data_IF_024691248962
#
_entry.id   IF_024691248962
#
_cell.length_a   1.000
_cell.length_b   1.000
_cell.length_c   1.000
_cell.angle_alpha   90.00
_cell.angle_beta   90.00
_cell.angle_gamma   90.00
#
_symmetry.space_group_name_H-M   'P 1'
#
loop_
_entity.id
_entity.type
_entity.pdbx_description
1 polymer ?
#
# COMPACT_ATOMS: atom_id res chain seq x y z
N UNK A 1 0.34 8.42 -5.75
CA UNK A 1 0.48 9.65 -5.95
C UNK A 1 0.81 10.08 -4.56
N UNK A 2 1.77 11.02 -4.27
CA UNK A 2 2.37 11.68 -2.65
C UNK A 2 1.38 12.84 -2.53
N UNK A 3 0.24 12.87 -1.53
CA UNK A 3 -0.37 14.51 -1.45
C UNK A 3 0.03 15.02 0.08
N UNK A 4 0.32 15.83 0.29
CA UNK A 4 0.97 16.59 1.64
C UNK A 4 0.27 18.05 1.68
N UNK A 5 0.68 19.33 2.58
CA UNK A 5 0.07 20.38 2.91
C UNK A 5 0.98 21.05 2.38
N UNK A 6 1.88 20.63 0.92
CA UNK A 6 2.79 21.56 0.14
C UNK A 6 2.91 21.30 -1.15
N UNK A 7 2.04 22.02 -1.62
CA UNK A 7 1.24 22.59 -2.73
C UNK A 7 1.98 21.29 -3.53
N UNK A 8 2.69 22.22 -4.16
CA UNK A 8 4.49 21.52 -4.91
C UNK A 8 4.84 20.30 -4.79
N UNK A 9 4.53 19.83 -3.99
CA UNK A 9 5.06 18.18 -3.68
C UNK A 9 3.55 17.26 -5.14
N UNK A 10 2.30 17.58 -4.57
CA UNK A 10 1.40 17.24 -5.42
C UNK A 10 1.67 17.54 -7.47
N UNK A 11 1.85 19.07 -7.40
CA UNK A 11 2.40 19.17 -8.63
C UNK A 11 3.88 18.37 -9.14
N UNK A 12 4.89 18.37 -8.35
CA UNK A 12 5.84 17.14 -8.30
C UNK A 12 5.38 15.71 -9.08
N UNK A 13 4.51 15.10 -8.13
CA UNK A 13 3.75 13.72 -8.55
C UNK A 13 2.69 13.91 -9.69
N UNK A 14 2.10 15.02 -9.04
CA UNK A 14 1.47 14.88 -11.21
C UNK A 14 2.82 14.95 -12.34
N UNK A 15 3.16 16.11 -12.48
CA UNK A 15 4.19 16.02 -13.45
C UNK A 15 4.68 14.28 -13.64
N UNK A 16 5.46 14.19 -12.81
CA UNK A 16 6.48 12.23 -13.00
C UNK A 16 4.77 11.35 -13.34
N UNK A 17 3.94 11.23 -12.83
CA UNK A 17 2.63 10.56 -13.30
C UNK A 17 2.47 10.88 -14.86
N UNK A 18 2.26 12.35 -15.36
CA UNK A 18 2.24 12.38 -17.23
C UNK A 18 3.29 11.76 -18.06
N UNK A 19 4.88 11.77 -17.39
CA UNK A 19 6.14 11.32 -17.73
C UNK A 19 5.48 9.97 -18.01
N UNK A 20 5.01 8.96 -16.75
CA UNK A 20 4.73 7.58 -17.06
C UNK A 20 3.87 7.39 -18.11
N UNK A 21 2.72 8.41 -17.76
CA UNK A 21 1.27 7.92 -19.19
C UNK A 21 2.01 8.07 -20.77
N UNK A 22 3.19 9.12 -20.91
CA UNK A 22 3.73 9.57 -22.16
C UNK A 22 4.13 8.05 -22.50
N UNK A 23 5.19 7.20 -21.57
CA UNK A 23 5.77 5.98 -21.58
C UNK A 23 5.21 4.68 -22.26
N UNK A 24 4.19 4.98 -22.02
CA UNK A 24 2.91 3.95 -22.31
C UNK A 24 3.28 2.67 -21.41
N UNK A 25 3.59 2.86 -19.93
CA UNK A 25 3.70 1.69 -19.04
C UNK A 25 2.67 1.72 -18.11
N UNK A 26 1.95 3.00 -18.08
CA UNK A 26 0.64 3.00 -17.43
C UNK A 26 -0.80 2.86 -18.54
N UNK A 27 -1.14 1.28 -18.06
CA UNK A 27 -2.69 0.74 -18.91
C UNK A 27 -3.42 -0.09 -17.78
N UNK A 28 -4.54 0.02 -17.95
CA UNK A 28 -5.62 -0.96 -17.42
C UNK A 28 -5.37 -2.22 -17.67
N UNK A 29 -4.19 -2.66 -18.38
CA UNK A 29 -3.42 -3.91 -18.20
C UNK A 29 -3.11 -4.60 -17.45
N UNK A 30 -2.49 -3.57 -16.58
CA UNK A 30 -1.03 -3.61 -15.50
C UNK A 30 -1.51 -2.98 -13.98
N UNK A 31 -2.44 -1.76 -14.13
CA UNK A 31 -2.36 -1.16 -13.26
C UNK A 31 -3.92 -1.00 -12.72
N UNK A 32 -4.53 -1.64 -11.06
CA UNK A 32 -5.83 -1.90 -11.08
C UNK A 32 -6.26 -0.95 -10.59
N UNK A 33 -5.48 0.63 -10.36
CA UNK A 33 -6.00 1.61 -9.80
C UNK A 33 -5.08 2.60 -8.94
N UNK A 34 -5.77 3.94 -8.56
CA UNK A 34 -4.24 5.04 -8.57
C UNK A 34 -5.13 5.87 -7.46
N UNK A 35 -4.49 5.84 -6.12
CA UNK A 35 -4.89 6.68 -5.51
C UNK A 35 -4.00 7.47 -5.49
N UNK A 36 -5.10 8.34 -5.11
CA UNK A 36 -4.30 10.05 -5.23
C UNK A 36 -4.31 10.73 -3.75
N UNK A 37 -3.04 10.74 -3.10
CA UNK A 37 -3.16 11.16 -2.01
C UNK A 37 -3.13 9.89 -0.94
N UNK A 38 -2.67 9.54 0.32
CA UNK A 38 -2.79 8.86 1.53
C UNK A 38 -2.69 9.72 2.47
N UNK A 39 -4.27 9.30 3.33
CA UNK A 39 -4.25 9.94 4.95
C UNK A 39 -4.48 11.62 4.41
N UNK A 40 -4.27 12.05 3.75
CA UNK A 40 -3.97 13.46 3.50
C UNK A 40 -4.92 14.27 4.15
N UNK A 41 -6.28 14.12 4.62
CA UNK A 41 -7.32 14.46 4.67
C UNK A 41 -7.36 14.57 6.48
N UNK A 42 -6.66 12.95 6.93
CA UNK A 42 -6.98 12.47 7.76
C UNK A 42 -5.93 13.42 8.76
N UNK A 43 -4.46 13.46 8.17
CA UNK A 43 -3.09 14.58 8.68
C UNK A 43 -3.55 15.44 8.77
N UNK A 44 -5.07 16.45 8.02
CA UNK A 44 -5.32 17.45 8.47
C UNK A 44 -4.35 18.47 7.51
N UNK A 45 -3.79 18.19 6.53
CA UNK A 45 -2.58 18.68 4.97
C UNK A 45 -3.46 19.17 4.67
N UNK A 46 -4.64 18.65 3.87
CA UNK A 46 -5.34 19.10 2.89
C UNK A 46 -6.73 18.91 3.16
N UNK A 47 -7.75 19.94 2.96
CA UNK A 47 -9.37 19.70 3.08
C UNK A 47 -9.82 18.74 1.86
N UNK A 48 -10.76 18.10 2.45
CA UNK A 48 -11.75 17.29 1.39
C UNK A 48 -11.45 18.00 0.11
N UNK A 49 -11.98 18.74 -0.13
CA UNK A 49 -12.24 19.76 -1.19
C UNK A 49 -10.98 19.91 -2.15
N UNK A 50 -9.61 20.35 -1.55
CA UNK A 50 -8.78 20.11 -2.13
C UNK A 50 -8.34 18.66 -2.26
N UNK A 51 -8.49 17.42 -1.55
CA UNK A 51 -8.05 16.01 -2.77
C UNK A 51 -9.19 15.93 -3.55
N UNK A 52 -10.30 15.99 -3.22
CA UNK A 52 -11.29 16.21 -4.93
C UNK A 52 -11.03 16.53 -5.81
N UNK A 53 -9.82 17.61 -5.70
CA UNK A 53 -9.94 18.51 -6.80
C UNK A 53 -8.43 17.79 -7.35
N UNK A 54 -7.32 17.86 -6.81
CA UNK A 54 -6.64 16.80 -7.34
C UNK A 54 -6.70 15.13 -7.77
N UNK A 55 -7.78 14.38 -6.99
CA UNK A 55 -8.26 13.68 -8.04
C UNK A 55 -8.85 13.68 -9.34
N UNK A 56 -9.33 14.82 -9.47
CA UNK A 56 -10.02 15.42 -10.84
C UNK A 56 -8.84 15.83 -11.12
N UNK A 57 -7.58 16.22 -11.23
CA UNK A 57 -6.75 17.31 -12.31
C UNK A 57 -6.15 15.56 -13.03
N UNK A 58 -5.59 14.85 -11.97
CA UNK A 58 -5.23 13.26 -12.07
C UNK A 58 -6.23 12.30 -13.51
N UNK A 59 -7.71 12.24 -12.79
CA UNK A 59 -8.74 11.99 -13.45
C UNK A 59 -8.67 12.40 -15.14
N UNK A 60 -8.84 13.45 -15.41
CA UNK A 60 -8.23 14.39 -16.61
C UNK A 60 -7.74 14.33 -17.44
N UNK A 61 -5.95 13.56 -16.87
CA UNK A 61 -4.72 13.50 -17.46
C UNK A 61 -5.21 11.69 -18.10
N UNK A 62 -5.71 10.76 -16.87
CA UNK A 62 -5.97 9.61 -17.44
C UNK A 62 -7.13 9.48 -18.43
N UNK A 63 -8.57 10.38 -18.63
CA UNK A 63 -8.68 10.30 -19.64
C UNK A 63 -8.38 10.73 -20.60
N UNK A 64 -7.12 11.79 -20.70
CA UNK A 64 -6.89 12.11 -21.97
C UNK A 64 -5.95 11.10 -22.59
N UNK A 65 -5.60 9.85 -21.62
CA UNK A 65 -5.15 9.15 -22.46
C UNK A 65 -5.56 7.62 -22.64
N UNK A 66 -5.80 6.82 -23.65
CA UNK A 66 -6.83 5.64 -24.26
C UNK A 66 -6.64 4.83 -23.36
N UNK A 67 -5.28 4.55 -22.66
CA UNK A 67 -4.51 3.28 -22.27
C UNK A 67 -4.98 3.15 -20.69
N UNK A 68 -5.00 4.57 -19.95
CA UNK A 68 -5.06 4.67 -18.75
C UNK A 68 -6.75 5.15 -18.43
N UNK A 69 -7.43 5.71 -19.54
CA UNK A 69 -8.82 6.17 -19.69
C UNK A 69 -9.91 5.00 -18.34
N UNK A 70 -9.53 4.49 -18.36
CA UNK A 70 -10.35 3.09 -17.66
C UNK A 70 -9.78 2.86 -16.34
N UNK A 71 -8.39 2.80 -15.87
CA UNK A 71 -7.86 2.71 -14.52
C UNK A 71 -8.71 3.42 -13.41
N UNK A 72 -9.25 2.91 -12.29
CA UNK A 72 -10.18 3.36 -11.83
C UNK A 72 -8.90 4.39 -10.49
N UNK A 73 -9.98 5.61 -9.68
CA UNK A 73 -9.03 6.19 -9.09
C UNK A 73 -9.94 6.21 -8.05
N UNK A 74 -8.90 6.88 -6.25
CA UNK A 74 -9.37 6.88 -5.25
C UNK A 74 -8.50 7.50 -5.11
N UNK A 75 -8.91 8.26 -3.63
CA UNK A 75 -8.42 9.15 -1.94
C UNK A 75 -7.90 7.94 -1.47
N UNK A 76 -7.13 7.43 -1.27
CA UNK A 76 -6.77 6.72 0.08
C UNK A 76 -7.07 7.34 1.13
N UNK A 77 -7.49 6.83 2.28
CA UNK A 77 -7.70 7.54 3.45
C UNK A 77 -8.27 7.07 4.95
N UNK A 78 -8.42 7.21 6.17
CA UNK A 78 -8.96 6.09 7.36
C UNK A 78 -10.74 6.17 6.68
N UNK A 79 -11.31 5.21 7.01
CA UNK A 79 -12.74 4.79 7.39
C UNK A 79 -13.44 6.33 8.02
N UNK A 80 -12.82 6.76 8.88
CA UNK A 80 -13.86 7.95 9.73
C UNK A 80 -13.94 9.35 8.88
N UNK A 81 -12.72 9.06 8.29
CA UNK A 81 -12.68 10.60 7.31
C UNK A 81 -13.47 10.21 6.21
N UNK A 82 -14.11 9.15 5.44
CA UNK A 82 -14.92 9.50 4.69
C UNK A 82 -17.02 9.15 5.55
N UNK A 83 -16.40 8.91 6.52
CA UNK A 83 -17.64 8.99 6.89
C UNK A 83 -18.12 10.24 7.57
N UNK A 84 -17.36 11.60 7.81
CA UNK A 84 -17.11 12.72 8.23
C UNK A 84 -17.12 13.59 6.88
N UNK A 85 -16.98 12.94 5.55
CA UNK A 85 -16.72 13.79 4.19
C UNK A 85 -17.74 12.66 3.12
N UNK A 86 -18.57 12.74 3.10
CA UNK A 86 -19.31 11.33 2.73
C UNK A 86 -19.23 12.23 1.01
N UNK A 87 -18.87 13.40 0.48
CA UNK A 87 -18.45 14.32 -0.49
C UNK A 87 -17.58 13.69 -1.05
N UNK A 88 -16.56 12.86 -0.25
CA UNK A 88 -15.32 11.76 -0.78
C UNK A 88 -15.38 10.81 -1.45
N UNK A 89 -16.88 9.94 -0.75
CA UNK A 89 -17.52 8.98 -1.27
C UNK A 89 -17.92 9.34 -2.69
N UNK A 90 -18.44 10.09 -3.32
CA UNK A 90 -19.30 10.58 -4.34
C UNK A 90 -18.06 10.54 -5.43
N UNK A 91 -17.38 11.42 -4.79
CA UNK A 91 -15.98 11.67 -6.24
C UNK A 91 -14.93 10.36 -6.45
N UNK A 92 -14.86 9.86 -5.69
CA UNK A 92 -14.08 8.45 -5.66
C UNK A 92 -14.11 7.33 -6.73
N UNK A 93 -14.08 6.85 -7.62
CA UNK A 93 -14.28 5.06 -8.53
C UNK A 93 -14.82 4.65 -7.38
N UNK A 94 -14.17 4.02 -6.16
CA UNK A 94 -14.36 3.12 -5.25
C UNK A 94 -13.40 3.85 -4.04
N UNK A 95 -14.42 3.22 -2.81
CA UNK A 95 -13.44 3.94 -1.55
C UNK A 95 -12.02 2.79 -1.06
N UNK A 96 -11.48 3.53 -0.66
CA UNK A 96 -10.36 2.77 -0.67
C UNK A 96 -9.84 3.38 1.25
N UNK A 97 -10.18 2.44 1.97
CA UNK A 97 -10.29 2.91 3.58
C UNK A 97 -9.15 2.44 4.54
N UNK A 98 -8.12 2.94 4.80
CA UNK A 98 -7.38 2.12 5.97
C UNK A 98 -8.11 2.18 7.46
N UNK A 99 -7.72 0.88 8.37
CA UNK A 99 -8.25 0.72 9.28
C UNK A 99 -7.27 -0.45 10.36
N UNK A 100 -6.59 0.23 11.62
CA UNK A 100 -6.21 -0.44 11.98
C UNK A 100 -6.76 -0.99 13.51
N UNK A 101 -7.42 -1.44 14.14
CA UNK A 101 -7.78 -1.88 15.45
C UNK A 101 -6.36 -1.91 16.44
N UNK A 102 -4.97 -2.14 15.84
CA UNK A 102 -4.07 -1.77 16.31
C UNK A 102 -3.85 -0.63 17.02
N UNK A 103 -4.05 0.65 16.37
CA UNK A 103 -4.09 1.63 16.63
C UNK A 103 -5.60 2.61 17.23
N UNK A 104 -6.68 1.43 17.46
CA UNK A 104 -7.12 1.86 18.01
C UNK A 104 -7.32 1.02 19.33
N UNK A 105 -6.18 0.48 20.23
CA UNK A 105 -6.02 0.11 21.60
C UNK A 105 -6.69 -1.16 21.48
N UNK A 106 -7.52 -1.82 20.71
CA UNK A 106 -8.31 -2.61 20.47
C UNK A 106 -7.45 -4.50 20.56
N UNK A 107 -7.55 -4.94 21.80
CA UNK A 107 -7.34 -6.52 22.36
C UNK A 107 -7.09 -7.49 21.09
N UNK A 108 -6.41 -7.69 20.71
CA UNK A 108 -6.05 -8.74 20.25
C UNK A 108 -7.43 -10.45 19.81
N UNK A 109 -7.75 -10.13 20.52
CA UNK A 109 -8.63 -11.64 20.18
C UNK A 109 -10.20 -10.63 20.05
N UNK A 110 -9.93 -9.63 20.21
CA UNK A 110 -11.59 -9.09 19.24
C UNK A 110 -11.25 -8.04 18.07
N UNK A 111 -9.53 -7.86 17.99
CA UNK A 111 -9.57 -7.08 16.49
C UNK A 111 -10.34 -7.26 15.51
N UNK A 112 -10.09 -8.57 14.63
CA UNK A 112 -10.72 -8.50 13.74
C UNK A 112 -12.14 -8.38 13.60
N UNK A 113 -13.20 -8.95 14.14
CA UNK A 113 -14.30 -8.25 14.85
C UNK A 113 -14.27 -7.04 14.69
N UNK A 114 -13.63 -6.32 15.34
CA UNK A 114 -13.81 -4.85 15.75
C UNK A 114 -13.59 -3.91 14.07
N UNK A 115 -12.52 -4.69 13.59
CA UNK A 115 -12.45 -4.27 11.98
C UNK A 115 -13.20 -4.33 11.40
N UNK A 116 -14.06 -5.63 11.31
CA UNK A 116 -15.35 -5.70 10.45
C UNK A 116 -16.68 -5.02 11.05
N UNK A 117 -17.11 -4.60 11.99
CA UNK A 117 -17.87 -4.08 12.52
C UNK A 117 -17.78 -2.76 12.00
N UNK A 118 -16.33 -1.84 11.79
CA UNK A 118 -16.54 -0.47 11.03
C UNK A 118 -16.14 -0.51 9.82
N UNK A 119 -15.61 -1.19 9.14
CA UNK A 119 -15.78 -1.65 7.63
C UNK A 119 -17.26 -1.93 7.19
N UNK A 120 -17.54 -2.49 7.76
CA UNK A 120 -19.47 -2.76 6.93
C UNK A 120 -20.14 -1.65 7.38
N UNK A 121 -19.65 -0.96 8.42
CA UNK A 121 -20.77 0.69 8.81
C UNK A 121 -20.31 1.67 7.41
N UNK A 122 -19.11 1.61 7.17
CA UNK A 122 -18.65 2.35 5.92
C UNK A 122 -19.23 1.49 4.60
N UNK A 123 -18.90 0.06 4.77
CA UNK A 123 -19.95 -0.09 3.45
C UNK A 123 -21.49 -0.38 2.79
N UNK A 124 -21.91 -0.10 4.43
CA UNK A 124 -23.18 0.51 3.92
C UNK A 124 -23.38 1.70 4.25
N UNK A 125 -22.52 2.82 4.34
CA UNK A 125 -22.82 4.70 3.60
C UNK A 125 -22.18 4.42 2.38
N UNK A 126 -21.18 3.48 2.05
CA UNK A 126 -20.98 4.13 0.19
C UNK A 126 -21.81 3.52 -0.49
N UNK A 127 -22.45 2.14 0.09
CA UNK A 127 -23.13 1.53 -1.31
C UNK A 127 -25.07 2.43 -1.23
N UNK A 128 -25.08 3.70 -0.55
CA UNK A 128 -25.60 4.63 -0.79
C UNK A 128 -25.44 5.38 -2.03
N UNK A 129 -24.20 5.69 -2.73
CA UNK A 129 -23.58 6.27 -3.86
C UNK A 129 -23.66 5.37 -4.60
N UNK A 130 -23.42 3.70 -4.53
CA UNK A 130 -23.33 2.86 -5.30
C UNK A 130 -21.70 2.45 -5.14
N UNK A 131 -21.04 2.72 -4.33
CA UNK A 131 -19.66 2.88 -4.31
C UNK A 131 -19.25 1.30 -3.96
N UNK A 132 -18.45 0.83 -4.05
CA UNK A 132 -17.82 -0.08 -3.59
C UNK A 132 -16.62 0.07 -2.28
N UNK A 133 -16.45 -0.52 -1.39
CA UNK A 133 -15.43 -0.50 -0.40
C UNK A 133 -14.01 -1.20 -0.40
N UNK A 134 -12.81 -0.90 -0.59
CA UNK A 134 -11.86 -2.04 -0.53
C UNK A 134 -10.94 -1.62 0.38
N UNK A 135 -10.48 -2.41 1.59
CA UNK A 135 -9.85 -2.54 2.25
C UNK A 135 -8.14 -2.08 1.76
N UNK A 136 -7.78 -0.65 2.20
CA UNK A 136 -6.72 0.14 1.62
C UNK A 136 -5.81 -0.59 2.51
N UNK A 137 -5.52 -0.04 3.66
CA UNK A 137 -4.30 -1.02 4.35
C UNK A 137 -4.89 -1.45 5.73
N UNK A 138 -4.59 -1.99 6.21
CA UNK A 138 -4.82 -2.67 7.82
C UNK A 138 -3.46 -4.04 8.08
N UNK A 139 -3.07 -4.10 9.57
CA UNK A 139 -1.63 -4.60 9.84
C UNK A 139 -1.92 -4.58 11.54
N UNK A 140 -1.18 -5.27 11.70
CA UNK A 140 -0.29 -5.61 13.49
C UNK A 140 1.27 -5.61 13.23
N UNK A 141 2.15 -4.36 14.57
CA UNK A 141 3.35 -5.08 14.38
C UNK A 141 3.42 -6.06 15.40
N UNK A 142 5.02 -6.82 14.48
CA UNK A 142 5.31 -7.94 15.59
C UNK A 142 6.05 -7.17 16.80
N UNK A 143 6.76 -5.90 16.71
CA UNK A 143 8.03 -5.83 18.02
C UNK A 143 7.88 -3.91 17.63
N UNK A 144 8.74 -3.69 18.38
CA UNK A 144 8.43 -1.99 19.28
C UNK A 144 7.66 -1.89 20.08
N UNK A 145 7.71 -0.41 20.08
CA UNK A 145 7.04 -0.03 21.16
C UNK A 145 6.30 1.58 20.56
N UNK A 146 4.66 1.56 21.28
CA UNK A 146 3.98 3.17 21.19
C UNK A 146 3.29 2.89 22.47
N UNK A 147 2.78 4.11 22.88
CA UNK A 147 2.37 4.82 24.12
C UNK A 147 1.06 4.59 23.77
N UNK A 148 0.66 4.61 22.24
CA UNK A 148 -0.69 5.27 21.55
C UNK A 148 -1.02 3.62 20.64
N UNK A 149 -0.08 2.84 20.39
CA UNK A 149 -0.24 1.80 20.08
C UNK A 149 -1.20 0.38 20.85
N UNK A 150 -1.49 -0.52 20.50
CA UNK A 150 -2.31 -2.08 21.17
C UNK A 150 -0.74 -2.69 21.06
N UNK A 151 -0.64 -3.93 22.17
CA UNK A 151 0.87 -4.95 22.43
C UNK A 151 1.08 -5.07 20.79
N UNK A 152 2.20 -4.54 20.24
CA UNK A 152 3.37 -4.83 19.63
C UNK A 152 3.93 -6.20 19.90
N UNK A 153 3.61 -7.09 19.67
CA UNK A 153 4.05 -8.74 19.97
C UNK A 153 4.02 -10.08 18.64
N UNK A 154 5.22 -10.90 18.30
CA UNK A 154 4.72 -11.53 17.49
C UNK A 154 3.72 -12.39 17.27
N UNK A 155 3.24 -12.51 18.29
CA UNK A 155 2.55 -13.33 18.63
C UNK A 155 1.09 -12.70 18.46
N UNK A 156 0.53 -11.94 18.30
CA UNK A 156 -0.57 -10.56 18.62
C UNK A 156 -0.48 -10.36 16.70
N UNK A 157 0.94 -9.88 16.22
CA UNK A 157 0.91 -9.51 14.54
C UNK A 157 0.37 -10.89 13.60
N UNK A 158 0.85 -12.49 14.41
CA UNK A 158 0.68 -13.51 13.44
C UNK A 158 -0.77 -14.03 13.95
N UNK A 159 -1.65 -13.68 15.16
CA UNK A 159 -3.16 -13.72 15.79
C UNK A 159 -3.51 -12.71 14.29
N UNK A 160 -3.53 -11.70 14.71
CA UNK A 160 -4.08 -10.44 13.55
C UNK A 160 -4.06 -10.77 12.25
N UNK A 161 -3.02 -11.14 11.44
CA UNK A 161 -2.81 -11.19 10.01
C UNK A 161 -3.89 -12.78 10.13
N UNK A 162 -4.04 -14.05 10.92
CA UNK A 162 -4.71 -15.15 10.39
C UNK A 162 -6.46 -14.44 10.48
N UNK A 163 -6.63 -13.96 11.98
CA UNK A 163 -8.12 -13.98 11.91
C UNK A 163 -8.85 -13.16 10.83
N UNK A 164 -8.31 -12.16 10.44
CA UNK A 164 -8.27 -10.80 9.56
C UNK A 164 -8.23 -11.70 8.20
N UNK A 165 -7.24 -12.53 7.75
CA UNK A 165 -6.97 -13.00 6.06
C UNK A 165 -8.87 -14.30 6.69
N UNK A 166 -8.88 -15.07 7.18
CA UNK A 166 -10.05 -15.84 7.37
C UNK A 166 -11.81 -14.90 6.86
N UNK A 167 -11.42 -14.09 7.98
CA UNK A 167 -12.72 -12.86 7.65
C UNK A 167 -12.54 -12.29 6.62
N UNK A 168 -11.68 -12.24 5.54
CA UNK A 168 -11.47 -11.62 4.36
C UNK A 168 -12.08 -12.42 3.29
N UNK A 169 -11.27 -13.55 3.61
CA UNK A 169 -11.72 -15.22 2.91
C UNK A 169 -13.10 -15.25 3.20
N UNK A 170 -13.82 -14.76 4.01
CA UNK A 170 -15.54 -15.55 4.56
C UNK A 170 -16.16 -14.44 3.66
N UNK A 171 -15.86 -13.39 4.04
CA UNK A 171 -16.92 -12.00 3.57
C UNK A 171 -16.30 -11.51 2.19
N UNK A 172 -15.71 -12.27 1.23
CA UNK A 172 -15.37 -12.03 0.03
C UNK A 172 -14.50 -10.62 -0.20
N UNK A 173 -13.52 -9.97 0.85
CA UNK A 173 -13.15 -8.53 0.95
C UNK A 173 -12.22 -8.47 0.18
N UNK A 174 -11.43 -7.57 -1.17
CA UNK A 174 -10.73 -7.22 -1.12
C UNK A 174 -9.52 -6.32 -0.45
N UNK A 175 -8.41 -6.54 -0.19
CA UNK A 175 -7.68 -5.71 0.41
C UNK A 175 -6.23 -5.53 0.50
N UNK A 176 -5.30 -4.49 0.61
CA UNK A 176 -3.89 -4.67 0.93
C UNK A 176 -3.56 -4.57 2.39
N UNK A 177 -2.80 -5.49 2.44
CA UNK A 177 -2.33 -6.25 4.21
C UNK A 177 -1.19 -5.54 3.91
N UNK A 178 -1.11 -4.65 5.19
CA UNK A 178 0.29 -3.63 5.75
C UNK A 178 1.34 -4.48 6.58
N UNK A 179 2.08 -5.31 6.32
CA UNK A 179 2.79 -4.59 4.94
C UNK A 179 3.68 -5.88 4.58
N UNK A 180 4.09 -6.17 3.23
CA UNK A 180 5.30 -7.10 2.90
C UNK A 180 6.10 -7.23 3.37
N UNK A 181 7.31 -6.45 3.80
CA UNK A 181 8.28 -6.47 4.45
C UNK A 181 8.38 -5.44 5.65
N UNK A 182 9.09 -5.10 6.90
CA UNK A 182 9.90 -4.86 7.81
C UNK A 182 10.66 -3.45 7.29
N UNK A 183 10.33 -2.63 7.76
CA UNK A 183 10.91 -1.51 7.23
C UNK A 183 11.68 -0.60 8.34
N UNK A 184 13.16 -1.37 8.37
CA UNK A 184 13.86 -0.48 9.63
C UNK A 184 14.21 0.59 9.77
N UNK A 185 14.18 1.43 8.15
CA UNK A 185 14.73 2.55 7.34
C UNK A 185 13.99 3.64 8.18
N UNK A 186 12.81 2.88 8.63
CA UNK A 186 11.87 4.30 9.56
C UNK A 186 12.03 4.57 10.83
N UNK A 187 12.96 2.99 11.58
CA UNK A 187 13.70 3.62 12.90
C UNK A 187 14.96 5.11 12.91
N UNK A 188 15.13 5.46 11.66
CA UNK A 188 15.65 6.58 11.52
C UNK A 188 15.23 8.53 11.48
N UNK A 189 13.76 8.11 11.71
CA UNK A 189 12.84 9.35 11.71
C UNK A 189 11.67 9.05 12.41
N UNK A 190 12.03 8.12 13.60
CA UNK A 190 11.08 7.49 14.60
C UNK A 190 11.90 8.39 16.11
N UNK A 191 10.69 8.69 17.25
CA UNK A 191 11.30 8.41 18.25
C UNK A 191 11.36 7.27 18.83
N UNK A 192 12.48 7.01 19.86
CA UNK A 192 12.81 6.31 20.42
C UNK A 192 11.58 5.18 21.16
N UNK A 193 10.56 5.83 21.89
CA UNK A 193 9.31 5.30 22.05
C UNK A 193 8.46 4.86 20.83
N UNK A 194 8.34 5.45 20.07
CA UNK A 194 7.35 5.06 18.41
C UNK A 194 7.92 3.97 17.27
N UNK A 195 8.48 3.07 17.74
CA UNK A 195 9.14 1.94 16.85
C UNK A 195 8.66 1.28 16.39
N UNK A 196 7.23 0.84 16.74
CA UNK A 196 6.42 -0.32 16.22
C UNK A 196 6.15 -0.19 14.62
N UNK A 197 6.27 1.50 13.90
CA UNK A 197 6.06 1.69 12.55
C UNK A 197 7.18 0.32 11.57
N UNK A 198 8.57 0.03 12.14
CA UNK A 198 9.29 -0.60 11.48
C UNK A 198 9.01 -2.42 11.20
N UNK A 199 8.45 -2.64 12.18
CA UNK A 199 7.90 -3.95 12.12
C UNK A 199 6.61 -4.14 11.91
N UNK A 200 5.76 -4.19 11.16
CA UNK A 200 4.17 -3.97 10.50
C UNK A 200 4.83 -5.12 9.62
N UNK A 201 5.47 -5.81 8.68
CA UNK A 201 5.97 -6.92 7.49
C UNK A 201 5.75 -8.09 8.13
N UNK A 202 5.39 -8.75 6.71
CA UNK A 202 5.13 -10.34 7.19
C UNK A 202 6.35 -11.00 6.90
N UNK A 203 7.26 -10.21 6.42
CA UNK A 203 8.70 -10.42 5.92
C UNK A 203 9.07 -9.96 6.88
N UNK A 204 10.42 -10.04 7.05
CA UNK A 204 11.75 -9.39 7.60
C UNK A 204 12.14 -8.65 6.97
N UNK A 205 13.35 -7.55 7.38
CA UNK A 205 13.43 -6.24 5.98
C UNK A 205 14.47 -7.81 4.97
N UNK A 206 15.26 -8.92 5.46
CA UNK A 206 15.70 -9.62 4.81
C UNK A 206 15.06 -10.11 3.55
N UNK A 207 13.71 -10.48 3.62
CA UNK A 207 12.98 -10.98 2.83
C UNK A 207 12.71 -12.54 3.22
N UNK A 208 13.04 -13.03 4.38
CA UNK A 208 12.56 -14.07 5.53
C UNK A 208 10.94 -14.03 5.89
N UNK A 209 10.47 -15.25 5.52
CA UNK A 209 9.47 -15.13 6.40
C UNK A 209 9.19 -15.08 7.76
N UNK A 210 8.57 -14.51 8.71
CA UNK A 210 8.57 -14.36 10.09
C UNK A 210 8.06 -15.28 10.39
N UNK A 211 9.18 -16.75 11.51
CA UNK A 211 8.55 -17.39 12.00
C UNK A 211 7.15 -17.63 12.19
N UNK A 212 6.87 -17.27 13.12
CA UNK A 212 5.56 -16.98 13.71
C UNK A 212 4.27 -17.15 12.69
N UNK A 213 4.63 -16.29 11.68
CA UNK A 213 3.58 -16.62 10.29
C UNK A 213 3.67 -17.51 9.87
N UNK A 214 5.02 -18.41 9.65
CA UNK A 214 5.23 -19.65 8.84
C UNK A 214 4.61 -20.59 9.65
N UNK A 215 4.85 -20.69 11.33
CA UNK A 215 4.86 -21.50 12.17
C UNK A 215 3.03 -22.14 12.10
N UNK A 216 1.70 -21.46 11.72
CA UNK A 216 0.70 -21.08 11.81
C UNK A 216 -0.11 -21.54 10.44
N UNK A 217 0.84 -21.84 9.29
CA UNK A 217 0.44 -21.86 8.05
C UNK A 217 1.12 -23.47 7.80
N UNK A 218 2.13 -23.92 8.17
CA UNK A 218 2.41 -25.28 8.42
C UNK A 218 1.72 -26.47 9.15
N UNK A 219 0.48 -25.86 9.46
CA UNK A 219 -0.40 -26.67 9.67
C UNK A 219 -1.67 -26.83 9.14
N UNK A 220 -0.70 -27.75 7.86
CA UNK A 220 -1.63 -28.49 6.88
C UNK A 220 -3.24 -28.58 6.27
N UNK A 221 -3.90 -27.88 5.56
CA UNK A 221 -4.85 -28.30 4.95
C UNK A 221 -4.58 -27.27 3.57
N UNK A 222 -4.39 -26.40 2.85
CA UNK A 222 -3.99 -25.77 1.70
C UNK A 222 -2.65 -25.60 0.74
N UNK A 223 -3.33 -26.35 -0.39
CA UNK A 223 -2.36 -25.80 -1.42
C UNK A 223 -2.72 -24.59 -2.22
N UNK A 224 -1.44 -23.97 -1.82
CA UNK A 224 -1.52 -22.41 -2.77
C UNK A 224 -1.05 -22.42 -3.89
N UNK A 225 -1.39 -22.75 -5.03
CA UNK A 225 -0.76 -23.08 -6.44
C UNK A 225 -0.72 -21.86 -7.23
N UNK A 226 -0.58 -20.67 -6.26
CA UNK A 226 -0.54 -19.35 -6.65
C UNK A 226 -1.41 -18.79 -8.25
N UNK A 227 -2.32 -19.65 -8.51
CA UNK A 227 -2.93 -19.57 -10.52
C UNK A 227 -4.08 -18.58 -10.14
N UNK A 228 -4.55 -18.49 -8.61
CA UNK A 228 -5.34 -17.55 -8.81
C UNK A 228 -5.03 -16.05 -8.45
N UNK A 229 -4.49 -14.84 -9.40
CA UNK A 229 -4.43 -13.82 -9.41
C UNK A 229 -5.67 -13.09 -9.49
N UNK A 230 -6.17 -12.42 -8.76
CA UNK A 230 -7.22 -12.46 -8.55
C UNK A 230 -8.18 -11.44 -10.06
N UNK A 231 -8.57 -12.26 -10.51
CA UNK A 231 -9.79 -11.72 -11.50
C UNK A 231 -10.41 -11.00 -10.85
N UNK A 232 -10.60 -9.62 -10.95
CA UNK A 232 -11.50 -8.40 -10.43
C UNK A 232 -13.01 -9.04 -11.35
N UNK A 233 -13.89 -9.42 -10.25
CA UNK A 233 -15.40 -9.62 -10.70
C UNK A 233 -15.94 -8.52 -10.11
N UNK A 234 -16.43 -7.46 -10.63
CA UNK A 234 -17.58 -6.47 -9.93
C UNK A 234 -18.62 -6.91 -9.36
N UNK A 235 -18.82 -7.05 -8.42
CA UNK A 235 -19.82 -7.45 -8.08
C UNK A 235 -21.07 -6.73 -8.00
N UNK A 236 -21.72 -6.82 -9.05
CA UNK A 236 -22.75 -5.24 -9.24
C UNK A 236 -22.87 -5.09 -10.51
N UNK A 237 -22.56 -5.85 -11.73
CA UNK A 237 -22.34 -5.87 -13.27
C UNK A 237 -23.32 -6.64 -13.47
N UNK A 238 -24.20 -5.93 -14.42
CA UNK A 238 -25.74 -6.94 -15.12
C UNK A 238 -24.83 -8.00 -16.01
N UNK A 239 -25.05 -9.15 -15.97
CA UNK A 239 -24.58 -10.26 -16.50
C UNK A 239 -24.94 -10.30 -18.10
N UNK A 240 -24.07 -10.11 -18.79
CA UNK A 240 -24.38 -9.78 -19.84
C UNK A 240 -22.75 -9.62 -21.05
N UNK A 241 -21.78 -10.16 -20.74
CA UNK A 241 -20.79 -10.67 -22.17
C UNK A 241 -20.16 -11.52 -21.87
N UNK A 242 -19.69 -12.35 -22.71
CA UNK A 242 -20.05 -13.68 -23.41
C UNK A 242 -17.93 -13.37 -22.91
N UNK A 243 -17.14 -13.78 -22.10
CA UNK A 243 -15.22 -14.10 -22.10
C UNK A 243 -15.25 -15.08 -23.31
N UNK A 244 -14.74 -15.06 -24.13
CA UNK A 244 -13.73 -15.99 -24.75
C UNK A 244 -12.73 -16.67 -24.31
N UNK A 245 -12.79 -18.11 -24.19
CA UNK A 245 -11.33 -18.35 -23.29
C UNK A 245 -10.52 -18.66 -25.01
N UNK A 246 -9.17 -17.84 -24.71
CA UNK A 246 -8.08 -18.59 -25.33
C UNK A 246 -7.19 -19.48 -24.59
N UNK A 247 -7.15 -20.39 -24.84
CA UNK A 247 -6.32 -21.74 -24.19
C UNK A 247 -5.05 -21.89 -25.41
N UNK A 248 -4.19 -21.86 -24.60
CA UNK A 248 -3.00 -22.47 -25.66
C UNK A 248 -2.10 -22.47 -24.58
N UNK A 249 -1.30 -23.87 -24.32
CA UNK A 249 -0.76 -25.01 -24.88
C UNK A 249 0.57 -24.90 -24.27
N UNK A 250 0.82 -26.14 -23.27
CA UNK A 250 2.29 -26.29 -22.41
C UNK A 250 2.97 -26.78 -23.66
N UNK A 251 4.19 -26.62 -23.79
CA UNK A 251 5.10 -27.44 -23.91
C UNK A 251 6.03 -27.72 -22.88
N UNK A 252 6.42 -28.84 -22.22
CA UNK A 252 7.64 -28.55 -21.95
C UNK A 252 8.60 -29.34 -23.12
N UNK A 253 9.94 -29.38 -22.73
CA UNK A 253 10.90 -29.40 -23.23
C UNK A 253 12.64 -29.21 -22.69
N UNK A 254 12.69 -30.10 -21.49
CA UNK A 254 14.14 -30.12 -21.16
C UNK A 254 14.75 -29.80 -22.09
N UNK A 255 16.22 -29.14 -22.13
CA UNK A 255 17.68 -29.30 -22.65
C UNK A 255 18.51 -29.26 -21.96
N UNK A 256 19.52 -29.55 -21.49
CA UNK A 256 21.01 -29.85 -20.93
C UNK A 256 21.77 -29.32 -22.10
N UNK A 257 22.86 -28.35 -21.69
CA UNK A 257 24.01 -28.39 -22.00
C UNK A 257 25.06 -27.69 -21.26
N UNK A 258 25.93 -27.82 -20.61
CA UNK A 258 27.15 -27.60 -20.22
C UNK A 258 27.94 -26.44 -21.20
N UNK A 259 28.60 -25.52 -20.75
CA UNK A 259 30.14 -24.78 -21.04
C UNK A 259 30.48 -24.38 -22.12
N UNK A 260 31.11 -23.36 -22.42
CA UNK A 260 32.39 -22.73 -22.55
C UNK A 260 32.42 -21.40 -22.43
N UNK A 261 33.72 -21.13 -21.73
CA UNK A 261 35.06 -20.40 -21.45
C UNK A 261 35.13 -19.82 -22.48
N UNK A 262 35.80 -18.39 -23.02
CA UNK A 262 37.05 -17.64 -23.53
C UNK A 262 37.07 -16.15 -23.13
N UNK A 263 38.30 -15.85 -22.55
CA UNK A 263 39.01 -14.74 -22.65
C UNK A 263 38.75 -13.56 -23.88
N UNK A 264 38.53 -12.25 -23.62
CA UNK A 264 40.28 -11.26 -23.23
C UNK A 264 40.08 -10.16 -23.39
N UNK A 265 40.52 -9.35 -22.25
CA UNK A 265 41.69 -8.36 -22.04
C UNK A 265 41.34 -7.42 -23.36
N UNK A 266 41.47 -5.86 -22.42
CA UNK A 266 42.48 -4.94 -22.51
C UNK A 266 42.51 -3.90 -21.51
N UNK A 267 43.42 -3.61 -21.05
CA UNK A 267 43.24 -2.40 -19.47
C UNK A 267 43.72 -0.88 -20.55
N UNK A 268 43.65 -0.26 -19.69
CA UNK A 268 44.67 1.10 -19.11
C UNK A 268 43.48 2.28 -18.72
N UNK A 269 43.79 1.77 -17.11
CA UNK A 269 44.82 3.33 -16.40
C UNK A 269 44.77 4.84 -17.28
N UNK A 270 44.32 5.51 -16.32
CA UNK A 270 44.92 6.91 -15.47
C UNK A 270 44.59 7.12 -14.36
N UNK A 271 45.60 7.31 -13.36
CA UNK A 271 45.63 7.62 -12.26
C UNK A 271 45.78 9.30 -12.55
N UNK A 272 45.33 10.09 -11.61
CA UNK A 272 46.06 10.29 -9.94
C UNK A 272 44.77 11.51 -9.47
N UNK A 273 45.37 11.41 -8.34
CA UNK A 273 45.08 12.50 -6.68
C UNK A 273 44.89 13.89 -7.06
N UNK A 274 44.81 14.94 -6.31
CA UNK A 274 44.94 14.61 -4.90
C UNK A 274 43.90 15.68 -3.81
N UNK A 275 43.53 15.64 -2.71
CA UNK A 275 43.48 16.64 -1.68
C UNK A 275 42.53 17.93 -1.71
N UNK A 276 41.62 18.02 -1.24
CA UNK A 276 41.13 18.25 0.91
C UNK A 276 41.70 20.01 0.94
N UNK A 277 40.30 20.37 1.57
CA UNK A 277 40.34 21.18 2.47
C UNK A 277 38.67 21.80 3.06
N UNK A 278 38.36 20.90 4.13
CA UNK A 278 37.55 21.41 5.28
C UNK A 278 36.67 23.32 5.00
N UNK A 279 35.62 23.13 5.14
CA UNK A 279 35.36 24.75 5.70
C UNK A 279 33.98 24.25 6.89
N UNK A 280 34.01 24.66 7.97
CA UNK A 280 32.98 24.59 9.07
C UNK A 280 32.24 25.58 8.60
N UNK A 281 30.69 25.35 9.26
CA UNK A 281 29.74 26.97 9.16
C UNK A 281 28.95 25.74 10.15
N UNK A 282 28.81 26.30 11.39
CA UNK A 282 27.53 25.75 12.77
C UNK A 282 26.60 27.15 12.43
N UNK A 283 25.09 26.38 11.99
CA UNK A 283 24.33 27.07 12.49
C UNK A 283 23.34 26.06 13.53
N UNK A 284 23.10 26.57 14.34
CA UNK A 284 22.22 26.40 15.34
C UNK A 284 20.62 26.76 14.53
N UNK A 285 19.68 25.23 14.81
CA UNK A 285 18.18 25.55 14.51
C UNK A 285 17.54 25.12 15.74
N UNK A 286 16.72 25.92 15.81
CA UNK A 286 15.66 25.34 17.38
C UNK A 286 15.02 24.72 16.51
N UNK A 287 14.49 23.82 17.63
CA UNK A 287 14.12 22.45 17.30
C UNK A 287 12.56 22.74 18.03
N UNK A 288 11.54 23.32 16.97
CA UNK A 288 10.02 23.01 17.28
C UNK A 288 9.78 22.08 16.90
N UNK A 289 9.42 21.10 18.35
CA UNK A 289 8.22 20.05 18.21
C UNK A 289 7.04 20.14 17.17
N UNK A 290 7.12 19.64 15.98
CA UNK A 290 5.57 19.17 15.61
C UNK A 290 5.12 18.14 15.41
N UNK A 291 4.78 17.69 16.34
CA UNK A 291 4.28 16.30 16.13
C UNK A 291 3.99 15.79 14.61
N UNK A 292 4.22 15.08 13.45
CA UNK A 292 4.42 14.70 12.73
C UNK A 292 3.27 13.93 12.74
N UNK A 293 1.98 13.79 12.26
CA UNK A 293 1.27 12.85 12.03
C UNK A 293 1.92 11.63 10.84
N UNK A 294 3.01 11.28 11.12
CA UNK A 294 3.70 10.44 9.63
C UNK A 294 3.15 8.82 9.29
N UNK A 295 2.91 8.65 8.35
CA UNK A 295 2.36 7.71 7.79
C UNK A 295 2.56 6.35 8.44
N UNK A 296 1.06 5.53 8.55
CA UNK A 296 0.47 5.19 9.43
C UNK A 296 0.37 4.91 11.11
N UNK A 297 -0.87 5.26 10.99
CA UNK A 297 -1.84 5.82 12.78
C UNK A 297 -2.95 5.44 12.34
#
# INVERSE_FOLDING_TARGET
MWVDATASSFQAEKAAFQTLLDTGVVTADNIVGIHVGSEAVYREEVTAAEAISYLEEIRTLCKANSAAAKIPLTIADIGDTYTAHPEMIEAVDYVSANYFPFWEKVDIDGAADHFYTRFSALVKTASTYNKEVIVGETGWASDGTDADASPATAANAAKYFYDFYTLAAEKDLMYFYFSAFDEAWKLATLEANETVEAYFGLFTQDGALKDIISAAFDNSTSSFDGSNSATITVVGGDASTTAASIAGDADDATNDATQNETNSDDATQNETNSDDATQDDTSTQTSTTTSHKDCAM
#
